data_IF_732645314366
#
_entry.id   IF_732645314366
#
_cell.length_a   1.000
_cell.length_b   1.000
_cell.length_c   1.000
_cell.angle_alpha   90.00
_cell.angle_beta   90.00
_cell.angle_gamma   90.00
#
_symmetry.space_group_name_H-M   'P 1'
#
loop_
_entity.id
_entity.type
_entity.pdbx_description
1 polymer ?
#
# COMPACT_ATOMS: atom_id res chain seq x y z
N UNK A 1 23.30 -4.68 -0.55
CA UNK A 1 23.36 -5.14 0.30
C UNK A 1 22.18 -4.77 1.52
N UNK A 2 21.80 -4.82 2.32
CA UNK A 2 21.00 -4.42 3.25
C UNK A 2 21.81 -3.70 4.28
N UNK A 3 21.04 -2.27 4.51
CA UNK A 3 22.37 -1.52 5.40
C UNK A 3 21.39 -1.17 6.54
N UNK A 4 21.63 -1.32 7.68
CA UNK A 4 21.05 -0.38 9.14
C UNK A 4 22.18 1.07 9.33
N UNK A 5 21.42 1.72 9.27
CA UNK A 5 21.72 3.19 9.28
C UNK A 5 21.39 3.36 10.90
N UNK A 6 22.32 3.57 12.09
CA UNK A 6 22.36 4.42 13.19
C UNK A 6 22.49 5.46 13.77
N UNK A 7 21.36 6.43 14.35
CA UNK A 7 21.62 7.38 14.22
C UNK A 7 21.43 7.93 15.51
N UNK A 8 22.30 8.40 16.54
CA UNK A 8 22.63 9.02 17.98
C UNK A 8 22.50 10.36 18.09
N UNK A 9 21.47 11.17 18.73
CA UNK A 9 21.51 12.44 18.99
C UNK A 9 21.76 11.80 21.23
N UNK A 10 22.84 13.36 21.26
CA UNK A 10 22.28 13.22 22.67
C UNK A 10 22.99 14.53 23.08
N UNK A 11 22.28 15.42 23.12
CA UNK A 11 22.48 16.96 23.20
C UNK A 11 23.66 17.72 24.35
N UNK A 12 23.84 18.61 24.47
CA UNK A 12 24.89 18.75 25.82
C UNK A 12 23.84 19.69 26.85
N UNK A 13 22.65 19.73 26.77
CA UNK A 13 21.89 20.74 27.48
C UNK A 13 20.52 19.57 27.84
N UNK A 14 20.75 18.26 27.65
CA UNK A 14 19.93 17.27 27.91
C UNK A 14 20.33 16.30 28.71
N UNK A 15 19.79 15.12 29.52
CA UNK A 15 20.20 14.48 30.26
C UNK A 15 21.14 13.39 29.21
N UNK A 16 22.50 12.74 30.13
CA UNK A 16 23.41 12.27 28.71
C UNK A 16 22.68 10.68 29.22
N UNK A 17 22.83 10.46 27.78
CA UNK A 17 22.30 8.74 27.34
C UNK A 17 23.52 8.02 27.43
N UNK A 18 23.31 6.47 27.72
CA UNK A 18 24.48 5.66 27.40
C UNK A 18 24.41 5.22 26.02
N UNK A 19 24.20 5.66 25.16
CA UNK A 19 23.48 5.06 23.23
C UNK A 19 24.68 4.14 22.56
N UNK A 20 26.50 4.54 23.15
CA UNK A 20 27.49 4.28 22.69
C UNK A 20 27.53 2.28 22.80
N UNK A 21 27.00 2.20 24.27
CA UNK A 21 26.75 0.81 24.59
C UNK A 21 25.39 -0.32 23.59
N UNK A 22 24.30 0.86 23.06
CA UNK A 22 23.71 0.06 22.42
C UNK A 22 23.99 0.08 21.25
N UNK A 23 24.96 0.98 20.31
CA UNK A 23 25.23 0.65 19.84
C UNK A 23 26.46 -0.71 19.17
N UNK A 24 27.53 -0.68 20.23
CA UNK A 24 28.56 -1.74 20.51
C UNK A 24 27.45 -3.44 20.39
N UNK A 25 26.22 -2.75 21.07
CA UNK A 25 25.74 -4.63 21.49
C UNK A 25 25.09 -4.75 20.20
N UNK A 26 24.42 -4.26 19.67
CA UNK A 26 23.47 -4.41 18.41
C UNK A 26 24.53 -4.69 17.00
N UNK A 27 26.08 -4.03 16.93
CA UNK A 27 27.05 -4.76 16.36
C UNK A 27 27.55 -5.97 16.43
N UNK A 28 27.70 -6.09 17.90
CA UNK A 28 27.74 -7.72 18.09
C UNK A 28 26.55 -8.72 17.84
N UNK A 29 25.84 -8.51 18.00
CA UNK A 29 24.18 -9.04 17.42
C UNK A 29 24.64 -9.40 15.96
N UNK A 30 25.48 -8.51 15.53
CA UNK A 30 25.24 -8.70 13.91
C UNK A 30 26.47 -9.87 13.52
N UNK A 31 27.68 -9.57 14.57
CA UNK A 31 28.83 -10.26 13.96
C UNK A 31 28.61 -11.59 14.70
N UNK A 32 27.95 -12.01 15.57
CA UNK A 32 27.01 -13.54 16.19
C UNK A 32 26.17 -14.00 14.74
N UNK A 33 25.53 -13.57 14.10
CA UNK A 33 24.81 -14.18 12.99
C UNK A 33 25.33 -14.61 12.40
N UNK A 34 24.54 -15.93 11.54
CA UNK A 34 24.87 -16.51 11.18
C UNK A 34 24.87 -16.34 9.31
N UNK A 35 23.90 -15.28 9.24
CA UNK A 35 24.14 -14.46 8.06
C UNK A 35 24.94 -12.27 7.83
N UNK A 36 25.93 -12.65 9.01
CA UNK A 36 26.70 -11.54 9.15
C UNK A 36 27.15 -10.92 7.91
N UNK A 37 27.12 -11.67 6.87
CA UNK A 37 27.55 -10.85 5.63
C UNK A 37 26.63 -10.41 4.43
N UNK A 38 25.49 -10.49 5.19
CA UNK A 38 24.34 -10.15 4.36
C UNK A 38 23.78 -8.58 4.69
N UNK A 39 24.58 -7.83 5.89
CA UNK A 39 24.09 -6.58 6.64
C UNK A 39 25.46 -6.03 6.27
N UNK A 40 25.14 -4.47 6.37
CA UNK A 40 26.21 -3.24 6.88
C UNK A 40 25.17 -2.58 7.95
N UNK A 41 26.16 -2.35 9.09
CA UNK A 41 26.01 -1.47 9.41
C UNK A 41 26.76 -0.25 9.57
N UNK A 42 26.10 1.10 9.55
CA UNK A 42 26.68 2.19 9.60
C UNK A 42 26.51 3.11 10.45
N UNK A 43 26.99 4.02 11.36
CA UNK A 43 26.77 4.73 12.39
C UNK A 43 27.02 6.18 12.07
N UNK A 44 26.07 6.75 12.65
CA UNK A 44 26.32 8.41 12.72
C UNK A 44 26.14 9.05 14.57
N UNK A 45 27.08 8.93 15.22
CA UNK A 45 27.14 9.88 16.40
C UNK A 45 27.03 11.61 16.43
N UNK A 46 26.01 12.32 16.87
CA UNK A 46 26.09 13.72 17.20
C UNK A 46 25.15 14.23 16.12
N UNK A 47 24.63 13.35 15.39
CA UNK A 47 24.02 14.03 14.52
C UNK A 47 22.87 15.07 14.33
N UNK A 48 23.06 16.23 13.37
CA UNK A 48 22.32 16.84 13.12
C UNK A 48 21.53 16.70 12.26
N UNK A 49 19.82 17.07 11.90
CA UNK A 49 19.24 17.00 11.00
C UNK A 49 19.62 16.63 9.93
N UNK A 50 20.74 17.91 9.21
CA UNK A 50 21.03 17.95 7.91
C UNK A 50 22.61 16.61 7.80
N UNK A 51 22.84 16.38 9.02
CA UNK A 51 23.90 14.96 8.95
C UNK A 51 22.98 13.54 8.73
N UNK A 52 22.17 13.35 9.49
CA UNK A 52 20.70 12.77 9.04
C UNK A 52 20.74 12.31 7.40
N UNK A 53 20.44 13.59 6.91
CA UNK A 53 19.86 13.87 5.25
C UNK A 53 21.28 13.34 4.57
N UNK A 54 22.30 14.05 4.82
CA UNK A 54 23.76 13.57 4.22
C UNK A 54 23.92 11.99 4.37
N UNK A 55 23.34 11.28 5.55
CA UNK A 55 23.87 9.94 5.42
C UNK A 55 22.54 9.25 5.10
N UNK A 56 21.49 9.53 5.10
CA UNK A 56 20.46 8.66 4.10
C UNK A 56 20.61 9.16 2.42
N UNK A 57 21.66 9.78 2.27
CA UNK A 57 22.03 10.15 0.30
C UNK A 57 22.66 8.92 -0.15
N UNK A 58 23.87 9.11 1.38
CA UNK A 58 25.55 8.30 1.07
C UNK A 58 24.99 7.01 1.33
N UNK A 59 23.95 6.70 2.15
CA UNK A 59 24.35 4.84 2.57
C UNK A 59 22.92 4.41 2.06
N UNK A 60 21.81 4.88 1.16
CA UNK A 60 19.82 4.33 0.97
C UNK A 60 20.04 3.71 2.20
N UNK A 61 19.58 3.27 3.36
CA UNK A 61 20.10 2.19 4.17
C UNK A 61 17.91 1.45 4.07
N UNK A 62 18.09 0.44 4.33
CA UNK A 62 17.33 0.13 4.90
C UNK A 62 16.30 -0.10 6.24
N UNK A 63 17.28 0.44 6.81
CA UNK A 63 16.81 0.46 8.44
C UNK A 63 17.24 1.76 8.93
N UNK A 64 16.46 2.88 9.70
CA UNK A 64 16.85 3.89 10.18
C UNK A 64 16.57 3.49 11.89
N UNK A 65 17.41 3.68 12.24
CA UNK A 65 17.71 3.29 13.76
C UNK A 65 17.72 4.76 14.48
N UNK A 66 16.53 5.35 15.40
CA UNK A 66 17.22 6.54 15.59
C UNK A 66 17.21 6.13 17.25
N UNK A 67 18.24 6.92 18.01
CA UNK A 67 18.30 6.51 19.51
C UNK A 67 18.51 7.87 19.20
N UNK A 68 17.79 8.18 20.91
CA UNK A 68 17.87 10.10 21.47
C UNK A 68 16.94 10.22 22.30
N UNK A 69 16.51 11.52 22.83
CA UNK A 69 15.55 11.93 23.83
C UNK A 69 14.46 12.23 22.24
N UNK A 70 13.34 12.40 23.22
CA UNK A 70 12.21 12.33 22.44
C UNK A 70 11.21 13.12 23.65
N UNK A 71 10.46 14.50 23.15
CA UNK A 71 9.64 15.50 23.54
C UNK A 71 7.97 15.06 23.24
N UNK A 72 7.54 14.01 23.26
CA UNK A 72 6.29 13.90 22.89
C UNK A 72 6.33 14.79 21.17
N UNK A 73 5.07 15.64 22.08
CA UNK A 73 4.46 16.26 20.32
C UNK A 73 5.59 17.30 19.88
N UNK A 74 6.86 17.67 20.89
CA UNK A 74 7.83 18.36 20.42
C UNK A 74 8.46 17.73 19.47
N UNK A 75 8.21 16.15 19.75
CA UNK A 75 9.63 15.91 18.43
C UNK A 75 10.93 15.09 19.03
N UNK A 76 11.54 14.78 18.05
CA UNK A 76 13.00 14.37 18.36
C UNK A 76 13.98 15.11 18.46
N UNK A 77 14.86 15.11 19.37
CA UNK A 77 15.81 15.74 20.24
C UNK A 77 17.01 15.02 18.87
N UNK A 78 17.54 16.15 18.05
CA UNK A 78 18.95 16.34 17.21
C UNK A 78 19.55 17.39 17.77
N UNK A 79 20.49 16.87 17.63
CA UNK A 79 21.75 18.46 17.78
C UNK A 79 21.71 19.69 16.79
N UNK A 80 22.13 20.73 17.27
CA UNK A 80 22.47 21.40 16.22
C UNK A 80 23.89 22.13 16.44
N UNK A 81 24.46 23.21 15.83
CA UNK A 81 25.55 23.08 15.55
C UNK A 81 26.48 23.61 16.48
N UNK A 82 25.78 23.89 17.58
CA UNK A 82 26.92 24.23 18.91
C UNK A 82 26.47 22.87 19.90
N UNK A 83 25.72 22.01 19.94
CA UNK A 83 25.42 20.30 20.37
C UNK A 83 24.54 20.78 21.18
N UNK A 84 23.50 21.55 21.02
CA UNK A 84 22.43 21.85 21.84
C UNK A 84 21.18 21.14 21.39
N UNK A 85 20.21 20.91 21.69
CA UNK A 85 18.93 20.03 21.51
C UNK A 85 18.17 20.98 20.69
N UNK A 86 18.17 20.08 19.33
CA UNK A 86 17.34 20.94 18.20
C UNK A 86 16.02 20.29 18.03
N UNK A 87 14.99 20.53 18.26
CA UNK A 87 13.52 19.62 18.15
C UNK A 87 13.29 19.47 16.53
N UNK A 88 13.17 18.26 16.38
CA UNK A 88 12.69 17.86 14.65
C UNK A 88 11.01 17.47 15.05
N UNK A 89 10.20 18.51 15.11
CA UNK A 89 8.83 17.53 14.34
C UNK A 89 8.61 16.61 13.77
N UNK A 90 7.58 15.69 13.46
CA UNK A 90 7.10 14.53 12.74
C UNK A 90 7.22 14.64 11.27
N UNK A 91 6.50 15.84 11.16
CA UNK A 91 6.34 16.12 9.74
C UNK A 91 7.24 16.43 8.39
N UNK A 92 8.18 17.32 9.04
CA UNK A 92 9.56 17.39 8.27
C UNK A 92 10.36 15.83 8.11
N UNK A 93 10.18 14.93 8.93
CA UNK A 93 11.25 13.59 9.01
C UNK A 93 10.30 12.97 8.36
N UNK A 94 9.30 12.79 8.20
CA UNK A 94 8.14 12.04 7.56
C UNK A 94 8.48 12.16 5.81
N UNK A 95 8.44 13.82 5.56
CA UNK A 95 8.99 13.96 4.51
C UNK A 95 10.22 13.55 3.80
N UNK A 96 11.20 13.94 4.82
CA UNK A 96 12.53 13.92 5.06
C UNK A 96 12.23 11.87 3.92
N UNK A 97 12.00 11.09 5.36
CA UNK A 97 11.66 9.96 4.86
C UNK A 97 11.28 8.95 3.73
N UNK A 98 10.25 9.88 3.60
CA UNK A 98 9.39 9.67 1.98
C UNK A 98 9.95 9.27 0.60
N UNK A 99 11.11 10.55 0.63
CA UNK A 99 11.99 10.24 -0.54
C UNK A 99 13.16 9.42 -0.35
N UNK A 100 13.24 8.81 0.41
CA UNK A 100 13.56 7.33 1.08
C UNK A 100 13.00 5.73 0.39
N UNK A 101 11.49 6.33 0.65
CA UNK A 101 10.81 4.51 0.91
C UNK A 101 11.16 3.65 -0.13
N UNK A 102 11.66 4.38 -1.07
CA UNK A 102 12.05 2.74 -2.25
C UNK A 102 13.17 1.73 -1.60
N UNK A 103 14.09 2.07 -0.48
CA UNK A 103 15.20 1.80 -0.37
C UNK A 103 14.59 1.10 1.17
N UNK A 104 14.00 2.17 2.32
CA UNK A 104 13.71 2.64 3.17
C UNK A 104 12.79 1.54 3.70
N UNK A 105 12.62 0.76 4.49
CA UNK A 105 11.67 -0.92 4.93
C UNK A 105 11.05 -0.12 6.53
N UNK A 106 12.37 -0.04 7.27
CA UNK A 106 12.09 0.11 8.72
C UNK A 106 12.41 1.63 9.44
N UNK A 107 11.75 1.92 10.21
CA UNK A 107 12.46 2.89 11.18
C UNK A 107 12.09 2.96 12.46
N UNK A 108 13.25 2.64 13.44
CA UNK A 108 13.15 2.38 14.77
C UNK A 108 13.57 3.64 15.60
N UNK A 109 12.17 3.94 15.90
CA UNK A 109 12.63 6.10 17.08
C UNK A 109 12.63 5.21 19.01
N UNK A 110 14.07 4.65 18.78
CA UNK A 110 14.27 4.67 20.30
C UNK A 110 14.60 5.85 20.85
N UNK A 111 13.37 6.46 21.21
CA UNK A 111 13.04 7.65 21.93
C UNK A 111 11.73 7.48 22.60
N UNK A 112 11.86 8.41 24.28
CA UNK A 112 10.63 8.53 24.79
C UNK A 112 9.52 9.19 24.09
N UNK A 113 7.96 8.35 24.48
CA UNK A 113 6.93 8.76 23.74
C UNK A 113 7.09 9.18 22.22
N UNK A 114 7.87 8.16 21.38
CA UNK A 114 7.89 8.79 19.89
C UNK A 114 6.80 8.06 19.17
N UNK A 115 5.91 7.50 19.60
CA UNK A 115 4.51 6.95 18.76
C UNK A 115 4.44 8.29 18.40
N UNK A 116 4.07 9.44 18.69
CA UNK A 116 3.47 10.38 17.80
C UNK A 116 4.34 10.89 16.71
N UNK A 117 5.70 11.00 16.35
CA UNK A 117 6.44 11.01 15.48
C UNK A 117 6.07 9.65 14.77
N UNK A 118 6.23 8.02 14.91
CA UNK A 118 5.99 7.52 14.31
C UNK A 118 4.45 6.89 13.22
N UNK A 119 3.12 7.29 14.25
CA UNK A 119 2.54 7.60 13.44
C UNK A 119 1.71 8.24 12.56
N UNK A 120 2.83 9.09 12.42
CA UNK A 120 2.80 10.59 10.88
C UNK A 120 3.84 9.60 10.02
N UNK A 121 5.12 9.27 10.46
CA UNK A 121 5.69 8.37 9.66
C UNK A 121 5.50 7.43 9.03
N UNK A 122 4.61 6.62 9.61
CA UNK A 122 4.46 5.38 9.06
C UNK A 122 3.33 5.33 7.84
N UNK A 123 3.32 6.63 7.72
CA UNK A 123 2.41 7.32 6.28
C UNK A 123 3.14 6.95 5.06
N UNK A 124 4.49 7.18 5.33
CA UNK A 124 5.33 7.06 4.22
C UNK A 124 6.62 6.10 4.09
N UNK A 125 6.60 5.37 5.11
CA UNK A 125 7.44 3.90 4.98
C UNK A 125 6.65 2.78 5.90
N UNK A 126 6.90 1.46 5.62
CA UNK A 126 6.57 0.12 5.56
C UNK A 126 6.08 0.18 7.33
N UNK A 127 7.29 0.18 8.44
CA UNK A 127 7.01 -0.31 9.24
C UNK A 127 7.69 1.08 9.61
N UNK A 128 7.29 1.52 11.05
CA UNK A 128 7.76 1.88 12.17
C UNK A 128 7.62 1.51 13.35
N UNK A 129 8.60 1.55 14.36
CA UNK A 129 8.62 1.28 16.05
C UNK A 129 9.07 2.48 16.32
N UNK A 130 8.27 2.82 17.49
CA UNK A 130 8.33 3.80 18.35
C UNK A 130 8.31 3.18 19.60
N UNK A 131 7.79 4.13 20.87
CA UNK A 131 7.68 3.77 22.21
C UNK A 131 6.71 4.60 22.67
N UNK A 132 5.67 4.18 23.25
CA UNK A 132 4.18 5.02 23.60
C UNK A 132 4.38 6.16 24.87
N UNK A 133 5.33 5.68 25.54
CA UNK A 133 5.49 6.47 26.55
C UNK A 133 7.23 6.55 27.24
N UNK A 134 7.55 6.71 28.11
CA UNK A 134 9.08 7.01 28.87
C UNK A 134 9.47 5.28 28.67
N UNK A 135 10.79 4.92 28.83
CA UNK A 135 11.18 3.95 28.50
C UNK A 135 12.68 3.69 29.02
N UNK A 136 13.06 2.86 29.95
CA UNK A 136 14.14 2.79 30.94
C UNK A 136 14.92 2.49 29.71
N UNK A 137 16.19 3.03 29.75
CA UNK A 137 17.28 3.07 29.41
C UNK A 137 18.02 1.36 28.55
N UNK A 138 17.85 0.59 29.82
CA UNK A 138 18.70 -0.92 30.12
C UNK A 138 17.81 -1.83 28.68
N UNK A 139 15.95 -1.21 29.11
CA UNK A 139 15.27 -2.14 28.45
C UNK A 139 14.89 -1.78 26.69
N UNK A 140 15.33 -0.37 26.65
CA UNK A 140 15.33 0.67 25.70
C UNK A 140 16.84 -0.39 24.62
N UNK A 141 17.65 -0.19 25.17
CA UNK A 141 19.09 -1.17 24.91
C UNK A 141 18.88 -3.00 24.72
N UNK A 142 17.89 -3.24 25.57
CA UNK A 142 18.03 -4.51 25.31
C UNK A 142 16.61 -5.28 24.18
N UNK A 143 15.97 -4.59 24.33
CA UNK A 143 14.65 -4.43 23.01
C UNK A 143 15.50 -4.16 21.97
N UNK A 144 16.51 -3.15 21.63
CA UNK A 144 17.09 -3.01 20.21
C UNK A 144 17.76 -4.22 19.67
N UNK A 145 18.73 -4.91 20.91
CA UNK A 145 19.16 -5.76 20.51
C UNK A 145 18.78 -7.02 20.11
N UNK A 146 17.73 -7.57 20.96
CA UNK A 146 17.03 -8.95 20.55
C UNK A 146 16.12 -8.33 19.32
N UNK A 147 16.08 -7.39 18.86
CA UNK A 147 15.58 -6.89 17.48
C UNK A 147 16.22 -7.04 16.58
N UNK A 148 17.41 -6.78 16.42
CA UNK A 148 18.40 -7.19 15.85
C UNK A 148 18.86 -8.32 15.32
N UNK A 149 19.28 -8.91 16.76
CA UNK A 149 19.43 -10.74 16.80
C UNK A 149 18.48 -11.02 15.62
N UNK A 150 17.20 -11.18 15.76
CA UNK A 150 16.10 -11.68 14.64
C UNK A 150 16.20 -11.11 13.31
N UNK A 151 16.14 -9.71 13.39
CA UNK A 151 16.60 -9.18 12.00
C UNK A 151 17.86 -10.23 11.10
N UNK A 152 18.68 -9.96 11.89
CA UNK A 152 19.86 -10.24 11.12
C UNK A 152 19.92 -12.00 11.11
N UNK A 153 18.91 -12.64 12.11
CA UNK A 153 18.58 -13.97 11.50
C UNK A 153 17.60 -14.20 10.36
N UNK A 154 17.52 -13.45 10.01
CA UNK A 154 16.65 -13.42 8.51
C UNK A 154 14.92 -13.30 9.07
N UNK A 155 14.32 -13.23 10.23
CA UNK A 155 12.99 -12.93 10.32
C UNK A 155 12.32 -11.57 9.77
N UNK A 156 10.86 -11.77 9.64
CA UNK A 156 10.42 -10.19 9.23
C UNK A 156 10.08 -9.71 10.76
N UNK A 157 9.75 -8.17 10.64
CA UNK A 157 10.10 -7.01 11.23
C UNK A 157 9.16 -7.36 12.79
N UNK A 158 8.05 -7.84 11.88
CA UNK A 158 6.71 -8.10 12.90
C UNK A 158 7.28 -8.97 14.42
N UNK A 159 7.71 -10.25 13.62
CA UNK A 159 8.52 -11.82 13.90
C UNK A 159 9.92 -10.66 15.19
N UNK A 160 10.15 -10.13 14.53
CA UNK A 160 11.34 -9.40 15.23
C UNK A 160 11.26 -8.10 16.28
N UNK A 161 10.09 -7.91 16.18
CA UNK A 161 9.67 -6.60 17.29
C UNK A 161 8.93 -7.82 18.59
N UNK A 162 8.27 -8.67 18.09
CA UNK A 162 7.68 -9.45 19.54
C UNK A 162 8.86 -10.38 19.81
N UNK A 163 9.87 -10.85 19.60
CA UNK A 163 10.89 -11.32 19.75
C UNK A 163 11.71 -10.30 20.89
N UNK A 164 11.91 -8.88 20.31
CA UNK A 164 12.21 -8.18 21.22
C UNK A 164 11.60 -7.52 22.64
N UNK A 165 10.01 -7.45 22.52
CA UNK A 165 9.40 -7.64 23.65
C UNK A 165 9.67 -8.60 24.60
N UNK A 166 9.66 -10.05 24.03
CA UNK A 166 9.56 -11.18 24.50
C UNK A 166 10.55 -11.59 25.28
N UNK A 167 11.85 -10.37 24.89
CA UNK A 167 13.36 -10.38 25.72
C UNK A 167 13.21 -9.51 27.09
N UNK A 168 12.45 -8.34 26.44
CA UNK A 168 12.36 -8.07 27.95
C UNK A 168 11.52 -8.58 29.07
N UNK A 169 10.67 -9.29 28.73
CA UNK A 169 9.67 -10.39 29.65
C UNK A 169 10.93 -11.39 30.16
N UNK A 170 11.44 -12.16 29.46
CA UNK A 170 12.09 -13.18 29.94
C UNK A 170 13.48 -12.57 30.49
N UNK A 171 14.04 -11.29 30.59
CA UNK A 171 14.58 -10.46 31.84
C UNK A 171 14.08 -9.98 32.55
N UNK A 172 13.02 -10.15 32.93
CA UNK A 172 12.25 -9.74 34.01
C UNK A 172 12.58 -7.69 33.96
N UNK A 173 12.98 -7.48 32.66
CA UNK A 173 12.82 -6.19 32.66
C UNK A 173 11.52 -4.98 32.19
N UNK A 174 11.62 -3.76 32.63
CA UNK A 174 10.40 -2.59 32.57
C UNK A 174 9.95 -3.04 31.10
N UNK A 175 9.00 -2.13 30.61
CA UNK A 175 8.58 -1.69 29.45
C UNK A 175 8.47 -2.42 28.53
N UNK A 176 8.14 -4.08 28.59
CA UNK A 176 7.74 -4.98 27.40
C UNK A 176 6.63 -4.75 26.49
N UNK A 177 5.71 -3.73 27.44
CA UNK A 177 4.72 -3.17 26.69
C UNK A 177 4.76 -1.65 26.06
N UNK A 178 6.21 -1.01 26.06
CA UNK A 178 6.02 0.04 25.84
C UNK A 178 6.68 0.35 24.41
N UNK A 179 7.15 -0.56 23.66
CA UNK A 179 7.42 -0.47 22.20
C UNK A 179 6.36 -0.78 21.69
N UNK A 180 5.89 -0.29 20.73
CA UNK A 180 4.94 0.01 19.61
C UNK A 180 5.26 -0.30 17.82
N UNK A 181 5.08 -1.07 17.60
CA UNK A 181 4.85 -1.98 16.36
C UNK A 181 3.95 -0.79 15.20
N UNK A 182 4.42 -0.28 14.07
CA UNK A 182 3.17 0.83 13.62
C UNK A 182 3.55 0.00 11.98
N UNK A 183 2.02 -0.15 11.31
CA UNK A 183 2.53 -0.84 9.97
C UNK A 183 1.64 0.70 9.07
N UNK A 184 2.88 0.42 7.88
CA UNK A 184 2.48 1.94 7.03
C UNK A 184 1.21 1.61 6.27
N UNK A 185 0.64 2.86 6.22
CA UNK A 185 -0.92 2.87 5.76
C UNK A 185 -1.44 2.35 4.31
N UNK A 186 -0.10 1.73 3.48
CA UNK A 186 -0.22 1.07 2.56
C UNK A 186 -0.06 -0.69 2.75
N UNK A 187 0.74 -0.79 3.84
CA UNK A 187 0.82 -2.42 4.20
C UNK A 187 -0.18 -2.39 5.35
N UNK A 188 -0.86 -1.63 5.69
CA UNK A 188 -1.89 -1.67 7.46
C UNK A 188 -3.30 -3.08 6.54
N UNK A 189 -3.09 -3.93 6.65
CA UNK A 189 -4.35 -4.74 6.68
C UNK A 189 -5.54 -3.81 6.89
N UNK A 190 -6.72 -3.73 5.92
CA UNK A 190 -7.41 -2.70 6.76
C UNK A 190 -8.40 -4.05 7.99
N UNK A 191 -8.19 -3.77 9.14
CA UNK A 191 -7.99 -4.07 10.34
C UNK A 191 -9.59 -4.68 10.36
N UNK A 192 -10.03 -5.55 9.90
CA UNK A 192 -11.69 -6.46 10.12
C UNK A 192 -11.84 -6.39 11.28
N UNK A 193 -12.39 -5.50 12.03
CA UNK A 193 -12.87 -5.80 13.24
C UNK A 193 -14.14 -7.27 12.68
N UNK A 194 -14.08 -7.84 13.66
CA UNK A 194 -15.34 -9.42 12.46
C UNK A 194 -16.55 -8.41 13.06
N UNK A 195 -16.95 -7.54 12.54
CA UNK A 195 -18.35 -7.05 12.29
C UNK A 195 -19.35 -8.37 11.63
N UNK A 196 -20.46 -8.22 12.15
CA UNK A 196 -21.58 -8.93 11.94
C UNK A 196 -21.19 -9.16 10.36
N UNK A 197 -21.05 -8.59 9.57
CA UNK A 197 -21.06 -8.79 7.96
C UNK A 197 -19.56 -9.74 7.72
N UNK A 198 -18.74 -10.39 8.36
CA UNK A 198 -17.93 -10.95 7.54
C UNK A 198 -17.97 -11.93 7.65
N UNK A 199 -18.83 -13.01 8.67
CA UNK A 199 -19.39 -14.65 8.77
C UNK A 199 -19.95 -13.92 7.02
N UNK A 200 -20.79 -13.08 7.20
CA UNK A 200 -22.19 -12.86 6.17
C UNK A 200 -21.19 -13.20 4.52
N UNK A 201 -20.43 -11.90 4.70
CA UNK A 201 -19.89 -12.05 3.15
C UNK A 201 -19.41 -13.28 3.29
N UNK A 202 -18.41 -14.55 3.84
CA UNK A 202 -18.07 -15.54 3.91
C UNK A 202 -19.35 -16.69 3.11
N UNK A 203 -19.88 -16.46 3.82
CA UNK A 203 -21.30 -17.53 3.48
C UNK A 203 -21.72 -16.90 2.14
N UNK A 204 -22.08 -15.94 1.82
CA UNK A 204 -22.63 -15.59 0.74
C UNK A 204 -21.46 -15.54 -0.46
N UNK A 205 -20.71 -15.10 -0.05
CA UNK A 205 -19.15 -15.63 -1.19
C UNK A 205 -19.19 -17.55 -1.56
N UNK A 206 -18.97 -17.47 -0.58
CA UNK A 206 -18.99 -19.10 -0.34
C UNK A 206 -20.43 -20.02 -1.71
N UNK A 207 -21.51 -19.36 -1.79
CA UNK A 207 -22.61 -19.98 -1.99
C UNK A 207 -22.70 -19.42 -3.66
N UNK A 208 -22.03 -18.42 -3.45
CA UNK A 208 -21.83 -17.75 -4.83
C UNK A 208 -20.60 -18.33 -5.50
N UNK A 209 -19.63 -19.00 -5.29
CA UNK A 209 -18.56 -19.67 -6.11
C UNK A 209 -18.67 -20.62 -6.37
N UNK A 210 -19.69 -21.55 -5.43
CA UNK A 210 -20.49 -23.06 -5.51
C UNK A 210 -21.39 -23.12 -6.25
N UNK A 211 -21.87 -22.11 -6.82
CA UNK A 211 -23.46 -21.91 -7.85
C UNK A 211 -22.61 -21.88 -8.93
N UNK A 212 -23.23 -22.82 -10.10
CA UNK A 212 -23.13 -22.48 -11.58
C UNK A 212 -23.00 -21.08 -12.22
N UNK A 213 -21.67 -20.62 -13.11
CA UNK A 213 -21.70 -19.50 -14.10
C UNK A 213 -23.20 -19.01 -13.49
N UNK A 214 -23.93 -19.13 -14.84
CA UNK A 214 -25.53 -18.81 -15.03
C UNK A 214 -26.28 -18.23 -13.90
N UNK A 215 -26.30 -19.48 -12.90
CA UNK A 215 -27.22 -19.37 -11.71
C UNK A 215 -26.71 -17.95 -10.58
N UNK A 216 -25.82 -17.79 -10.79
CA UNK A 216 -24.70 -16.51 -10.20
C UNK A 216 -25.57 -15.13 -10.10
N UNK A 217 -26.36 -15.25 -11.11
CA UNK A 217 -27.19 -13.55 -10.99
C UNK A 217 -27.68 -13.56 -10.01
N UNK A 218 -28.40 -14.34 -9.13
CA UNK A 218 -29.00 -14.30 -7.86
C UNK A 218 -28.38 -13.45 -6.75
N UNK A 219 -27.24 -13.62 -6.90
CA UNK A 219 -26.09 -12.91 -5.42
C UNK A 219 -25.62 -11.74 -6.57
N UNK A 220 -26.24 -11.18 -7.73
CA UNK A 220 -25.18 -10.19 -8.21
C UNK A 220 -26.18 -8.81 -7.80
N UNK A 221 -25.55 -7.44 -8.61
CA UNK A 221 -26.56 -6.29 -8.18
C UNK A 221 -27.15 -6.11 -9.48
N UNK A 222 -26.74 -6.46 -10.77
CA UNK A 222 -27.49 -7.01 -11.59
C UNK A 222 -28.78 -7.90 -11.76
N UNK A 223 -28.50 -8.71 -11.46
CA UNK A 223 -29.34 -9.66 -11.04
C UNK A 223 -29.49 -10.47 -12.79
N UNK A 224 -30.51 -10.80 -13.00
CA UNK A 224 -30.97 -11.80 -14.18
C UNK A 224 -30.45 -11.24 -15.68
N UNK A 225 -30.44 -9.99 -15.60
CA UNK A 225 -29.81 -9.27 -16.79
C UNK A 225 -27.72 -9.72 -17.12
N UNK A 226 -27.50 -10.31 -16.57
CA UNK A 226 -26.26 -10.71 -16.84
C UNK A 226 -26.41 -11.95 -16.70
N UNK A 227 -27.60 -12.96 -17.20
CA UNK A 227 -27.52 -14.37 -17.52
C UNK A 227 -26.26 -14.01 -19.09
N UNK A 228 -27.18 -13.68 -19.55
CA UNK A 228 -26.44 -14.23 -21.24
C UNK A 228 -25.08 -13.42 -21.22
N UNK A 229 -24.29 -12.77 -20.72
CA UNK A 229 -22.81 -12.07 -20.37
C UNK A 229 -22.42 -13.14 -19.73
N UNK A 230 -22.60 -13.79 -18.57
CA UNK A 230 -22.26 -14.71 -17.51
C UNK A 230 -21.82 -15.96 -18.61
N UNK A 231 -23.07 -16.08 -19.27
CA UNK A 231 -22.76 -17.93 -20.57
C UNK A 231 -21.42 -17.25 -21.43
N UNK A 232 -21.79 -16.23 -21.91
CA UNK A 232 -20.23 -15.71 -22.93
C UNK A 232 -18.82 -15.56 -22.21
N UNK A 233 -19.13 -14.96 -20.97
CA UNK A 233 -17.58 -14.76 -20.38
C UNK A 233 -17.21 -16.29 -19.90
N UNK A 234 -18.09 -17.07 -19.08
CA UNK A 234 -17.55 -18.19 -19.09
C UNK A 234 -17.28 -19.32 -19.62
N UNK A 235 -18.23 -19.17 -21.18
CA UNK A 235 -17.94 -19.80 -21.77
C UNK A 235 -17.88 -21.55 -21.05
N UNK A 236 -16.84 -22.48 -21.96
CA UNK A 236 -17.06 -24.15 -21.63
C UNK A 236 -16.08 -24.27 -20.09
N UNK A 237 -15.36 -23.26 -19.48
CA UNK A 237 -15.02 -22.57 -18.51
C UNK A 237 -15.67 -24.18 -17.41
N UNK A 238 -14.59 -25.06 -16.91
CA UNK A 238 -15.40 -26.14 -16.05
C UNK A 238 -15.56 -25.54 -14.66
N UNK A 239 -16.84 -25.06 -13.96
CA UNK A 239 -16.60 -24.59 -12.61
C UNK A 239 -16.60 -26.18 -11.78
N UNK A 240 -15.79 -25.40 -10.56
CA UNK A 240 -15.27 -26.58 -9.47
C UNK A 240 -15.63 -25.76 -8.66
N UNK A 241 -16.32 -26.67 -7.23
CA UNK A 241 -16.66 -26.51 -6.49
C UNK A 241 -15.16 -25.71 -5.64
N UNK A 242 -15.46 -24.94 -3.99
CA UNK A 242 -14.80 -24.26 -3.20
C UNK A 242 -14.75 -25.11 -1.77
N UNK A 243 -13.66 -25.18 -1.05
CA UNK A 243 -14.46 -25.88 0.07
C UNK A 243 -14.16 -25.20 1.80
N UNK A 244 -13.95 -23.78 0.69
CA UNK A 244 -14.17 -22.65 1.95
C UNK A 244 -13.60 -21.08 1.41
N UNK A 245 -14.13 -20.07 1.79
CA UNK A 245 -13.81 -18.83 1.96
C UNK A 245 -13.63 -18.10 2.90
N UNK A 246 -12.34 -17.63 3.09
CA UNK A 246 -12.00 -16.42 4.17
C UNK A 246 -11.85 -15.10 3.66
N UNK A 247 -12.29 -13.97 4.34
CA UNK A 247 -12.29 -12.74 4.03
C UNK A 247 -10.78 -12.66 4.53
N UNK A 248 -9.97 -11.78 4.03
CA UNK A 248 -8.65 -11.54 4.07
C UNK A 248 -8.37 -9.99 4.40
N UNK A 249 -8.62 -9.55 3.29
CA UNK A 249 -8.97 -7.35 3.30
C UNK A 249 -10.30 -7.26 3.15
N UNK A 250 -10.77 -6.24 3.25
CA UNK A 250 -11.86 -5.16 3.25
C UNK A 250 -11.10 -3.66 2.96
N UNK A 251 -11.33 -2.93 1.59
CA UNK A 251 -11.39 -1.91 1.54
C UNK A 251 -12.21 -0.71 1.04
N UNK A 252 -13.27 -0.26 1.92
CA UNK A 252 -14.23 0.60 1.46
C UNK A 252 -13.82 1.80 0.28
N UNK A 253 -15.31 1.58 -0.59
CA UNK A 253 -14.76 2.60 -1.44
C UNK A 253 -16.08 3.64 -1.70
N UNK A 254 -17.06 3.22 -0.98
CA UNK A 254 -18.17 4.55 -0.52
C UNK A 254 -18.54 3.83 0.47
N UNK A 255 -19.78 4.24 0.92
CA UNK A 255 -20.34 3.69 2.16
C UNK A 255 -20.94 2.32 2.27
N UNK A 256 -21.84 2.23 0.82
CA UNK A 256 -22.22 0.60 0.75
C UNK A 256 -21.12 0.00 -0.47
N UNK A 257 -20.38 0.62 -0.95
CA UNK A 257 -18.87 -0.48 -2.11
C UNK A 257 -17.66 -1.00 -1.37
N UNK A 258 -17.65 -1.91 -1.11
CA UNK A 258 -16.47 -2.93 -0.78
C UNK A 258 -15.69 -3.25 -1.78
N UNK A 259 -14.21 -3.64 -1.93
CA UNK A 259 -13.21 -4.34 -2.64
C UNK A 259 -13.15 -5.16 -1.18
N UNK A 260 -12.94 -6.54 -2.07
CA UNK A 260 -12.79 -7.89 -0.42
C UNK A 260 -11.81 -8.90 -1.06
N UNK A 261 -10.96 -9.03 -0.61
CA UNK A 261 -10.27 -9.89 -0.83
C UNK A 261 -10.34 -11.15 0.00
N UNK A 262 -10.55 -12.44 -0.68
CA UNK A 262 -10.81 -13.48 -0.43
C UNK A 262 -9.59 -14.89 -0.35
N UNK A 263 -9.58 -15.37 0.26
CA UNK A 263 -8.61 -16.99 0.05
C UNK A 263 -10.06 -18.04 -0.05
N UNK A 264 -9.83 -18.39 -0.80
CA UNK A 264 -9.93 -19.87 -1.69
C UNK A 264 -9.56 -20.71 -2.09
N UNK A 265 -9.22 -21.13 -3.31
CA UNK A 265 -8.01 -22.07 -3.71
C UNK A 265 -6.95 -21.25 -3.65
N UNK A 266 -7.40 -20.47 -4.24
CA UNK A 266 -6.50 -18.83 -4.62
C UNK A 266 -6.98 -17.50 -4.16
N UNK A 267 -5.99 -16.76 -3.94
CA UNK A 267 -6.64 -15.06 -3.49
C UNK A 267 -7.48 -14.67 -5.07
N UNK A 268 -8.46 -14.22 -4.47
CA UNK A 268 -9.44 -13.27 -5.04
C UNK A 268 -9.91 -12.00 -4.27
N UNK A 269 -9.91 -10.63 -5.72
CA UNK A 269 -10.43 -9.66 -4.93
C UNK A 269 -12.08 -9.84 -5.97
N UNK A 270 -13.10 -9.40 -5.02
CA UNK A 270 -14.34 -9.59 -5.29
C UNK A 270 -15.28 -8.14 -4.74
N UNK A 271 -15.31 -7.50 -5.54
CA UNK A 271 -16.19 -6.29 -5.29
C UNK A 271 -17.28 -6.56 -5.00
N UNK A 272 -17.94 -5.83 -3.92
CA UNK A 272 -19.27 -6.24 -3.24
C UNK A 272 -20.31 -4.72 -3.15
N UNK A 273 -21.61 -4.95 -3.01
CA UNK A 273 -22.45 -3.99 -2.68
C UNK A 273 -22.96 -4.22 -1.16
N UNK A 274 -22.66 -3.41 -0.05
CA UNK A 274 -22.96 -4.20 1.46
C UNK A 274 -24.09 -3.18 2.01
N UNK A 275 -25.64 -3.67 2.31
CA UNK A 275 -26.58 -2.46 2.25
C UNK A 275 -27.31 -3.16 3.48
N UNK A 276 -27.25 -2.72 4.31
CA UNK A 276 -28.05 -3.31 5.80
C UNK A 276 -27.51 -4.70 6.36
N UNK A 277 -27.93 -5.71 5.79
CA UNK A 277 -27.62 -6.97 6.10
C UNK A 277 -27.50 -7.75 4.50
N UNK A 278 -27.61 -7.05 3.25
CA UNK A 278 -27.77 -7.82 2.30
C UNK A 278 -25.86 -7.64 1.50
N UNK A 279 -25.54 -8.60 1.03
CA UNK A 279 -24.31 -8.53 0.45
C UNK A 279 -24.39 -9.20 -1.08
N UNK A 280 -24.12 -8.38 -1.97
CA UNK A 280 -24.37 -8.73 -2.85
C UNK A 280 -23.32 -7.96 -4.08
N UNK A 281 -22.93 -9.18 -5.39
CA UNK A 281 -21.71 -9.42 -5.99
C UNK A 281 -21.81 -8.54 -7.31
N UNK A 282 -20.92 -7.30 -7.32
CA UNK A 282 -20.64 -6.34 -8.11
C UNK A 282 -19.76 -7.60 -9.80
N UNK A 283 -20.21 -8.07 -10.13
CA UNK A 283 -19.92 -8.76 -10.93
C UNK A 283 -19.04 -8.94 -11.98
N UNK A 284 -19.29 -8.06 -12.61
CA UNK A 284 -18.90 -7.05 -14.17
C UNK A 284 -17.61 -6.17 -13.80
N UNK A 285 -17.29 -5.84 -11.99
CA UNK A 285 -16.42 -5.07 -11.51
C UNK A 285 -15.04 -5.92 -11.24
N UNK A 286 -15.95 -7.52 -10.73
CA UNK A 286 -14.88 -8.34 -10.03
C UNK A 286 -14.23 -9.14 -10.96
N UNK A 287 -14.30 -9.35 -12.28
CA UNK A 287 -13.85 -9.99 -13.52
C UNK A 287 -13.60 -9.11 -14.24
N UNK A 288 -13.81 -7.90 -14.10
CA UNK A 288 -12.91 -6.88 -14.98
C UNK A 288 -13.67 -6.86 -16.47
N UNK A 289 -15.02 -6.82 -16.48
CA UNK A 289 -15.40 -7.11 -17.64
C UNK A 289 -15.58 -5.24 -18.78
N UNK A 290 -15.30 -5.98 -19.74
CA UNK A 290 -15.24 -4.53 -20.82
C UNK A 290 -16.41 -4.74 -21.69
N UNK A 291 -16.94 -3.73 -22.42
CA UNK A 291 -18.13 -3.93 -23.13
C UNK A 291 -18.02 -4.94 -24.67
N UNK A 292 -16.80 -4.72 -24.90
CA UNK A 292 -16.17 -5.99 -25.68
C UNK A 292 -15.33 -6.62 -25.19
N UNK A 293 -15.05 -8.44 -24.97
CA UNK A 293 -13.71 -8.64 -24.32
C UNK A 293 -12.34 -8.16 -24.92
N UNK A 294 -11.42 -8.38 -24.15
CA UNK A 294 -9.95 -7.98 -24.12
C UNK A 294 -9.75 -8.05 -25.07
N UNK A 295 -9.23 -9.53 -25.58
CA UNK A 295 -8.71 -10.50 -26.71
C UNK A 295 -9.46 -10.01 -27.88
N UNK A 296 -10.37 -9.64 -27.91
CA UNK A 296 -11.14 -9.40 -29.12
C UNK A 296 -10.73 -8.11 -29.73
N UNK A 297 -11.19 -6.88 -28.47
CA UNK A 297 -10.28 -5.35 -28.63
C UNK A 297 -8.66 -5.70 -29.26
N UNK A 298 -7.92 -6.46 -28.61
CA UNK A 298 -6.93 -6.36 -28.65
C UNK A 298 -6.50 -7.15 -30.37
N UNK A 299 -6.93 -7.89 -30.76
CA UNK A 299 -6.87 -8.28 -32.20
C UNK A 299 -7.64 -7.72 -33.41
N UNK A 300 -9.10 -6.86 -33.31
CA UNK A 300 -9.42 -6.53 -34.02
C UNK A 300 -9.86 -4.86 -33.94
N UNK A 301 -9.33 -4.57 -32.68
CA UNK A 301 -9.92 -3.37 -32.41
C UNK A 301 -11.57 -2.83 -31.74
N UNK A 302 -11.83 -1.82 -32.45
CA UNK A 302 -13.09 -1.27 -32.21
C UNK A 302 -13.33 -0.09 -32.97
N UNK A 303 -14.79 0.41 -33.95
CA UNK A 303 -14.80 1.08 -34.26
C UNK A 303 -15.82 2.51 -33.19
N UNK A 304 -16.46 1.42 -32.27
CA UNK A 304 -17.15 1.94 -31.22
C UNK A 304 -16.51 2.54 -30.50
N UNK A 305 -16.95 3.38 -29.18
CA UNK A 305 -15.94 3.34 -27.99
C UNK A 305 -16.41 2.36 -26.75
N UNK A 306 -15.29 1.85 -26.16
CA UNK A 306 -15.23 0.89 -25.43
C UNK A 306 -15.08 1.15 -24.09
N UNK A 307 -16.22 0.72 -22.71
CA UNK A 307 -15.99 0.72 -21.83
C UNK A 307 -15.16 -0.27 -21.16
N UNK A 308 -14.17 0.51 -20.61
CA UNK A 308 -12.58 -0.05 -20.25
C UNK A 308 -12.94 -0.27 -18.71
N UNK A 309 -11.90 -1.37 -18.13
CA UNK A 309 -11.78 -1.01 -16.49
C UNK A 309 -10.70 -1.81 -16.46
N UNK A 310 -9.85 -0.78 -15.96
CA UNK A 310 -7.99 -1.02 -16.18
C UNK A 310 -7.79 -0.37 -14.96
N UNK A 311 -6.37 -1.38 -14.62
CA UNK A 311 -5.33 -0.99 -13.93
C UNK A 311 -4.49 -0.16 -14.79
N UNK A 312 -4.77 1.63 -14.18
CA UNK A 312 -4.19 3.09 -14.77
C UNK A 312 -3.18 3.17 -14.56
N UNK A 313 -2.25 4.23 -14.76
CA UNK A 313 -1.07 4.56 -14.00
C UNK A 313 -0.53 5.49 -15.50
N UNK A 314 0.46 6.53 -14.77
CA UNK A 314 0.63 7.25 -15.92
C UNK A 314 2.19 6.65 -16.46
N UNK A 315 1.93 7.13 -17.26
CA UNK A 315 3.40 6.60 -18.43
C UNK A 315 4.29 7.57 -19.21
N UNK A 316 4.82 7.19 -19.85
CA UNK A 316 6.08 8.11 -20.94
C UNK A 316 6.62 7.33 -22.17
N UNK A 317 5.13 6.29 -22.55
CA UNK A 317 5.49 5.22 -23.75
C UNK A 317 5.04 6.60 -24.89
N UNK A 318 5.52 6.90 -25.51
CA UNK A 318 5.21 7.47 -27.19
C UNK A 318 5.84 6.83 -28.01
N UNK A 319 4.58 6.15 -29.17
CA UNK A 319 4.94 5.91 -30.26
C UNK A 319 4.38 5.45 -31.57
N UNK A 320 4.62 5.64 -32.75
CA UNK A 320 3.43 5.33 -33.71
C UNK A 320 3.01 7.27 -34.52
N UNK A 321 1.69 7.22 -34.15
CA UNK A 321 1.40 8.31 -34.31
C UNK A 321 1.33 9.16 -33.14
N UNK A 322 1.42 8.63 -31.69
CA UNK A 322 1.36 9.94 -30.56
C UNK A 322 3.12 10.07 -30.36
N UNK A 323 4.35 9.75 -31.89
CA UNK A 323 5.82 9.79 -31.50
C UNK A 323 5.66 11.59 -31.37
N UNK A 324 6.44 12.11 -30.91
CA UNK A 324 6.44 13.05 -30.51
C UNK A 324 5.53 14.37 -30.37
N UNK A 325 4.54 13.80 -29.95
CA UNK A 325 3.06 14.54 -29.49
C UNK A 325 3.14 14.40 -27.91
N UNK A 326 4.15 14.19 -27.37
CA UNK A 326 3.85 14.53 -25.70
C UNK A 326 3.37 15.71 -25.30
N UNK A 327 4.05 17.06 -25.74
CA UNK A 327 3.03 18.35 -25.55
C UNK A 327 1.29 18.30 -26.10
N UNK A 328 0.90 17.10 -26.35
CA UNK A 328 -0.79 16.96 -26.86
C UNK A 328 -1.20 16.44 -26.00
N UNK A 329 -0.92 14.76 -26.12
CA UNK A 329 -0.49 13.92 -25.10
C UNK A 329 -0.28 13.34 -24.12
N UNK A 330 -1.07 12.79 -22.86
CA UNK A 330 -0.59 12.08 -21.68
C UNK A 330 -0.58 10.88 -21.56
N UNK A 331 0.90 10.01 -22.31
CA UNK A 331 0.66 8.44 -21.94
C UNK A 331 0.08 7.90 -20.87
N UNK A 332 -0.12 6.59 -20.86
CA UNK A 332 -1.13 5.92 -19.16
C UNK A 332 -0.95 4.93 -20.02
N UNK A 333 -0.57 3.88 -19.05
CA UNK A 333 -0.68 2.62 -18.88
C UNK A 333 -1.44 1.83 -18.59
N UNK A 334 -2.23 0.61 -19.05
CA UNK A 334 -3.95 0.74 -19.01
C UNK A 334 -3.50 -1.22 -19.00
N UNK A 335 -3.68 -1.66 -17.66
CA UNK A 335 -3.49 -3.02 -17.35
C UNK A 335 -4.67 -3.65 -17.52
N UNK A 336 -5.23 -4.82 -17.84
CA UNK A 336 -6.28 -5.51 -18.21
C UNK A 336 -6.26 -6.13 -16.80
N UNK A 337 -7.70 -7.28 -16.27
CA UNK A 337 -7.48 -7.93 -15.65
C UNK A 337 -7.22 -9.26 -15.67
N UNK A 338 -6.95 -9.38 -17.23
CA UNK A 338 -6.65 -10.66 -17.49
C UNK A 338 -5.04 -10.80 -18.40
N UNK A 339 -4.39 -9.65 -17.37
CA UNK A 339 -2.87 -8.97 -17.67
C UNK A 339 -2.36 -8.59 -18.50
N UNK A 340 -3.10 -8.23 -19.84
CA UNK A 340 -2.59 -7.25 -21.14
C UNK A 340 -2.51 -5.86 -20.88
N UNK A 341 -1.65 -5.78 -21.50
CA UNK A 341 -1.61 -4.09 -21.14
C UNK A 341 -1.41 -2.92 -22.82
N UNK A 342 -2.10 -2.01 -22.53
CA UNK A 342 -1.94 -1.28 -23.50
C UNK A 342 -1.84 0.42 -22.93
N UNK A 343 -1.61 1.04 -24.07
CA UNK A 343 -0.51 2.40 -24.05
C UNK A 343 -1.71 3.33 -24.46
N UNK A 344 -2.39 3.66 -23.61
CA UNK A 344 -3.25 4.55 -23.26
C UNK A 344 -2.82 6.15 -23.41
N UNK A 345 -3.98 6.58 -24.44
CA UNK A 345 -3.29 8.34 -24.55
C UNK A 345 -4.87 9.46 -24.17
N UNK A 346 -4.62 10.38 -23.46
CA UNK A 346 -5.26 11.45 -23.39
C UNK A 346 -4.88 12.93 -23.85
N UNK A 347 -5.61 13.36 -24.32
CA UNK A 347 -5.25 15.04 -24.49
C UNK A 347 -5.19 15.77 -23.89
N UNK A 348 -4.36 16.44 -23.59
CA UNK A 348 -4.14 17.26 -22.46
C UNK A 348 -5.19 18.55 -22.88
N UNK A 349 -4.96 19.22 -21.61
CA UNK A 349 -5.98 20.45 -21.91
C UNK A 349 -7.31 19.90 -21.94
N UNK A 350 -7.76 18.78 -21.81
CA UNK A 350 -9.29 18.95 -22.10
C UNK A 350 -10.04 18.58 -20.67
N UNK A 351 -11.25 17.95 -20.27
CA UNK A 351 -11.87 17.85 -19.06
C UNK A 351 -11.52 16.31 -18.76
N UNK A 352 -11.41 15.36 -19.37
CA UNK A 352 -10.86 13.93 -19.17
C UNK A 352 -9.53 14.31 -18.55
N UNK A 353 -8.51 14.42 -19.03
CA UNK A 353 -7.25 15.06 -18.74
C UNK A 353 -7.11 15.40 -17.26
N UNK A 354 -7.86 16.39 -17.17
CA UNK A 354 -7.80 17.18 -15.65
C UNK A 354 -8.47 15.67 -14.93
N UNK A 355 -9.68 15.29 -15.37
CA UNK A 355 -9.89 14.21 -14.27
C UNK A 355 -9.20 13.08 -14.08
N UNK A 356 -8.48 12.71 -15.43
CA UNK A 356 -7.59 11.19 -14.59
C UNK A 356 -6.51 11.67 -13.95
N UNK A 357 -5.79 13.01 -14.15
CA UNK A 357 -4.70 13.59 -13.68
C UNK A 357 -5.22 13.39 -12.12
N UNK A 358 -6.22 14.41 -11.49
CA UNK A 358 -6.81 14.17 -9.76
C UNK A 358 -6.49 12.67 -9.59
N UNK A 359 -6.44 11.69 -10.40
CA UNK A 359 -6.40 10.16 -10.14
C UNK A 359 -5.32 9.77 -10.04
N UNK A 360 -4.63 10.19 -11.13
CA UNK A 360 -3.18 9.32 -11.40
C UNK A 360 -1.90 10.54 -10.86
N UNK A 361 -1.96 11.38 -10.40
CA UNK A 361 -0.76 12.41 -10.35
C UNK A 361 0.11 11.71 -9.21
N UNK A 362 -1.00 10.68 -8.11
CA UNK A 362 -0.11 10.31 -7.30
C UNK A 362 1.59 9.25 -7.65
N UNK A 363 1.09 8.73 -8.74
CA UNK A 363 2.40 8.12 -9.29
C UNK A 363 2.09 6.65 -8.70
N UNK A 364 0.60 6.48 -8.70
CA UNK A 364 0.49 4.64 -8.08
C UNK A 364 -0.51 4.31 -9.37
N UNK A 365 -0.93 3.18 -9.04
CA UNK A 365 -1.45 2.41 -10.11
C UNK A 365 -3.28 2.46 -9.10
N UNK A 366 -4.25 2.75 -10.33
CA UNK A 366 -5.41 3.16 -9.45
C UNK A 366 -6.47 2.09 -10.80
N UNK A 367 -7.37 1.28 -10.03
CA UNK A 367 -8.19 0.61 -10.95
C UNK A 367 -9.47 2.26 -11.66
N UNK A 368 -9.38 1.89 -12.68
CA UNK A 368 -10.36 3.32 -12.69
C UNK A 368 -11.55 2.16 -14.13
N UNK A 369 -12.88 2.67 -14.20
CA UNK A 369 -13.49 2.88 -15.18
C UNK A 369 -13.15 3.92 -16.26
N UNK A 370 -13.26 3.66 -17.57
CA UNK A 370 -13.06 4.94 -18.96
C UNK A 370 -13.74 4.35 -20.39
N UNK A 371 -14.37 5.17 -21.01
CA UNK A 371 -13.92 5.01 -21.92
C UNK A 371 -12.71 5.07 -23.30
N UNK A 372 -12.93 4.33 -23.74
CA UNK A 372 -11.56 4.12 -25.22
C UNK A 372 -11.86 4.09 -26.37
N UNK A 373 -11.23 4.81 -27.19
CA UNK A 373 -11.61 4.63 -28.26
C UNK A 373 -9.96 4.13 -29.34
N UNK A 374 -10.37 3.60 -30.30
CA UNK A 374 -8.77 3.45 -30.76
C UNK A 374 -9.40 4.30 -32.24
N UNK A 375 -8.24 5.32 -32.41
CA UNK A 375 -8.25 6.09 -33.50
C UNK A 375 -6.69 5.54 -34.45
N UNK A 376 -6.29 4.83 -34.43
CA UNK A 376 -4.79 4.43 -34.97
C UNK A 376 -5.05 3.07 -35.44
N UNK A 377 -4.26 2.42 -36.17
CA UNK A 377 -4.14 0.92 -36.55
C UNK A 377 -3.50 -0.11 -35.75
N UNK A 378 -2.76 0.80 -34.47
CA UNK A 378 -2.65 -0.33 -33.52
C UNK A 378 -3.68 -0.29 -32.66
N UNK A 379 -4.16 -0.79 -32.34
CA UNK A 379 -5.27 -1.80 -31.21
C UNK A 379 -4.85 -1.61 -29.66
N UNK A 380 -3.55 -1.96 -29.52
CA UNK A 380 -2.89 -1.47 -28.16
C UNK A 380 -2.46 0.23 -27.85
N UNK A 381 -3.32 1.00 -28.48
CA UNK A 381 -3.23 2.37 -28.38
C UNK A 381 -4.29 3.02 -28.96
N UNK A 382 -5.04 3.13 -27.64
CA UNK A 382 -6.91 3.45 -27.47
C UNK A 382 -6.10 5.53 -27.13
N UNK A 383 -7.02 6.32 -27.31
CA UNK A 383 -7.51 7.63 -26.84
C UNK A 383 -8.57 7.26 -25.51
N UNK A 384 -8.28 7.82 -24.18
CA UNK A 384 -8.90 7.99 -23.64
C UNK A 384 -10.04 9.45 -23.48
N UNK A 385 -11.37 8.46 -23.83
CA UNK A 385 -12.15 9.61 -24.00
C UNK A 385 -13.31 10.39 -23.04
N UNK A 386 -13.28 9.51 -21.97
CA UNK A 386 -13.99 9.58 -20.76
C UNK A 386 -13.57 8.86 -19.53
N UNK A 387 -13.75 9.45 -18.40
CA UNK A 387 -13.40 9.15 -17.27
C UNK A 387 -14.77 8.81 -16.63
N UNK A 388 -15.45 7.38 -16.46
CA UNK A 388 -16.69 6.82 -16.06
C UNK A 388 -17.23 6.92 -14.53
N UNK A 389 -15.77 6.41 -14.19
CA UNK A 389 -15.60 6.33 -12.16
C UNK A 389 -13.87 5.80 -11.75
N UNK A 390 -13.72 6.09 -10.67
CA UNK A 390 -12.84 5.95 -9.40
C UNK A 390 -12.25 4.90 -9.33
N UNK A 391 -13.22 3.40 -9.72
CA UNK A 391 -12.92 2.55 -9.42
C UNK A 391 -13.39 1.42 -10.49
N UNK A 392 -13.52 0.06 -10.66
CA UNK A 392 -14.34 -0.83 -11.28
C UNK A 392 -15.37 -0.50 -11.68
N UNK A 393 -16.21 -0.45 -10.26
CA UNK A 393 -17.73 -0.37 -10.18
C UNK A 393 -18.76 1.33 -11.12
N UNK A 394 -19.37 0.64 -11.68
CA UNK A 394 -19.71 1.87 -12.47
C UNK A 394 -21.02 1.18 -13.31
N UNK A 395 -22.41 1.94 -13.44
CA UNK A 395 -23.05 1.58 -13.71
C UNK A 395 -23.76 2.65 -14.56
N UNK A 396 -24.16 2.15 -16.13
CA UNK A 396 -24.53 2.91 -17.26
C UNK A 396 -26.15 3.52 -16.98
N UNK A 397 -26.86 3.02 -15.91
CA UNK A 397 -28.55 3.60 -15.88
C UNK A 397 -28.42 4.86 -14.82
N UNK A 398 -27.16 5.72 -14.71
CA UNK A 398 -26.74 6.67 -13.94
C UNK A 398 -26.89 7.74 -15.43
N UNK A 399 -27.49 7.96 -16.11
CA UNK A 399 -27.54 8.94 -17.18
C UNK A 399 -28.87 9.17 -17.11
N UNK A 400 -29.88 7.85 -16.34
CA UNK A 400 -31.42 8.33 -17.07
C UNK A 400 -32.23 9.06 -16.22
N UNK A 401 -31.85 9.21 -14.72
CA UNK A 401 -32.57 10.08 -13.65
C UNK A 401 -32.18 11.84 -13.94
N UNK A 402 -31.60 11.92 -14.75
CA UNK A 402 -31.45 13.55 -15.07
C UNK A 402 -31.99 13.79 -16.33
N UNK A 403 -32.85 13.36 -16.81
CA UNK A 403 -33.91 13.21 -17.86
C UNK A 403 -35.22 13.02 -17.69
N UNK A 404 -35.93 13.47 -16.27
CA UNK A 404 -37.18 13.14 -15.78
C UNK A 404 -37.72 14.54 -15.01
N UNK A 405 -36.50 15.68 -14.92
CA UNK A 405 -36.70 16.69 -14.43
C UNK A 405 -36.33 17.61 -15.25
N UNK A 406 -37.08 17.73 -16.60
CA UNK A 406 -37.41 19.26 -17.12
C UNK A 406 -38.04 19.04 -17.87
#
# INVERSE_FOLDING_TARGET
>A
MPTVLIVSASPLDQDRLRLNAEFRDIRHALQRSRNREEWTIESNEAVTVDDLRRALLDFRPSIVHFSGHGGGSSGLCFEDVDGNANTTSAEPLAKLFHHFKDDLKCVVLNACYSEVQGNIIRQEVDYVIGMSRAVDDSAAAKFAVAFYDAVFAGTDFRTAFDLGCTALDLNKLPDADVPIFMTGSHLAPTILSYSAHIPEIERILYSYFNTPFTDRTRFTTTGDSLRSIMEKYYGEKMHRNIEKVRVMSMKSLTEDQWLIEVACSESRFVYVRIRERSVLVEWEASVGLWSIPTKTYLALGSSESVVARVEAELDTYYNYDFSEQEHRFQSVSLDTADGLRLHGYVERQTEVYNKLMNILSDGNEHRITIKIIQVIKQTDMPLITEVLSRTWIYSESGMSECKSKN
#
